data_IF_555202216385
#
_entry.id   IF_555202216385
#
_cell.length_a   1.000
_cell.length_b   1.000
_cell.length_c   1.000
_cell.angle_alpha   90.00
_cell.angle_beta   90.00
_cell.angle_gamma   90.00
#
_symmetry.space_group_name_H-M   'P 1'
#
loop_
_entity.id
_entity.type
_entity.pdbx_description
1 polymer ?
#
# COMPACT_ATOMS: atom_id res chain seq x y z
N UNK A 1 -5.97 -3.79 28.48
CA UNK A 1 -5.08 -2.71 28.21
C UNK A 1 -4.15 -2.27 27.03
N UNK A 2 -4.48 -1.53 26.14
CA UNK A 2 -3.50 -1.39 24.71
C UNK A 2 -2.38 -1.86 25.00
N UNK A 3 -1.50 -2.54 24.64
CA UNK A 3 -0.05 -3.24 25.13
C UNK A 3 0.78 -2.38 23.68
N UNK A 4 1.38 -0.89 24.40
CA UNK A 4 2.00 -0.33 23.38
C UNK A 4 3.90 -0.78 24.40
N UNK A 5 4.32 -1.03 23.85
CA UNK A 5 5.87 -0.77 24.63
C UNK A 5 6.87 0.11 23.88
N UNK A 6 7.79 0.36 24.97
CA UNK A 6 8.86 0.93 24.41
C UNK A 6 9.63 -0.11 23.48
N UNK A 7 10.37 0.68 22.58
CA UNK A 7 11.76 0.29 21.76
C UNK A 7 12.60 -0.76 22.65
N UNK A 8 13.27 -0.38 23.65
CA UNK A 8 13.94 -1.35 24.51
C UNK A 8 13.31 -2.23 25.23
N UNK A 9 12.10 -2.26 25.18
CA UNK A 9 10.75 -3.44 25.99
C UNK A 9 11.19 -4.39 24.63
N UNK A 10 10.25 -4.03 23.78
CA UNK A 10 10.09 -4.56 22.47
C UNK A 10 11.66 -5.43 22.17
N UNK A 11 12.62 -4.46 22.08
CA UNK A 11 14.15 -4.99 21.14
C UNK A 11 14.29 -6.23 22.43
N UNK A 12 14.54 -5.72 23.79
CA UNK A 12 15.07 -7.25 24.70
C UNK A 12 14.07 -7.98 24.48
N UNK A 13 12.42 -8.14 24.76
CA UNK A 13 11.95 -9.42 24.00
C UNK A 13 12.06 -10.14 23.23
N UNK A 14 12.16 -9.43 21.66
CA UNK A 14 12.49 -10.09 20.22
C UNK A 14 13.60 -10.74 20.22
N UNK A 15 14.65 -10.35 21.02
CA UNK A 15 15.99 -11.24 21.07
C UNK A 15 15.61 -12.37 22.26
N UNK A 16 15.32 -12.42 23.01
CA UNK A 16 14.76 -13.38 23.55
C UNK A 16 13.78 -14.49 22.94
N UNK A 17 13.14 -14.40 22.27
CA UNK A 17 11.91 -15.22 21.80
C UNK A 17 11.87 -14.93 20.47
N UNK A 18 12.66 -14.18 19.46
CA UNK A 18 12.74 -14.48 17.97
C UNK A 18 14.27 -14.97 17.87
N UNK A 19 14.05 -16.02 16.69
CA UNK A 19 15.27 -16.93 16.62
C UNK A 19 15.79 -15.91 15.49
N UNK A 20 15.22 -15.16 14.78
CA UNK A 20 15.59 -14.41 13.90
C UNK A 20 16.43 -13.17 14.33
N UNK A 21 15.45 -12.10 15.35
CA UNK A 21 16.03 -11.59 15.87
C UNK A 21 17.30 -11.57 17.03
N UNK A 22 17.41 -12.44 17.94
CA UNK A 22 18.52 -13.09 18.20
C UNK A 22 19.67 -13.23 17.91
N UNK A 23 19.77 -13.62 16.56
CA UNK A 23 21.12 -13.93 15.76
C UNK A 23 21.06 -12.27 14.69
N UNK A 24 20.28 -12.05 14.58
CA UNK A 24 20.56 -10.45 13.52
C UNK A 24 20.89 -9.60 14.61
N UNK A 25 20.59 -9.25 15.90
CA UNK A 25 20.55 -8.15 17.27
C UNK A 25 21.14 -8.60 18.03
N UNK A 26 22.47 -10.04 18.05
CA UNK A 26 23.11 -10.29 18.49
C UNK A 26 24.53 -9.58 19.03
N UNK A 27 24.89 -8.49 18.16
CA UNK A 27 26.01 -7.57 18.20
C UNK A 27 26.00 -6.33 18.77
N UNK A 28 24.26 -6.07 19.08
CA UNK A 28 23.95 -5.21 19.93
C UNK A 28 23.98 -5.05 21.22
N UNK A 29 24.44 -4.25 21.59
CA UNK A 29 24.42 -3.89 23.46
C UNK A 29 22.93 -4.44 24.31
N UNK A 30 22.91 -4.90 25.78
CA UNK A 30 21.65 -5.40 25.84
C UNK A 30 20.67 -4.27 26.51
N UNK A 31 21.60 -2.94 26.69
CA UNK A 31 20.27 -2.05 26.67
C UNK A 31 21.11 -0.54 26.35
N UNK A 32 20.50 0.56 26.30
CA UNK A 32 20.71 1.89 25.85
C UNK A 32 20.36 1.64 24.29
N UNK A 33 20.19 0.71 23.61
CA UNK A 33 19.75 0.83 22.53
C UNK A 33 18.76 2.23 21.75
N UNK A 34 19.27 2.94 20.60
CA UNK A 34 18.30 3.66 19.79
C UNK A 34 17.89 3.16 18.64
N UNK A 35 17.15 3.85 18.12
CA UNK A 35 16.53 3.44 16.65
C UNK A 35 17.37 3.06 15.98
N UNK A 36 18.64 4.46 16.17
CA UNK A 36 20.12 4.01 14.94
C UNK A 36 20.69 3.11 15.27
N UNK A 37 21.04 2.67 16.57
CA UNK A 37 21.71 1.31 16.40
C UNK A 37 21.35 0.01 15.66
N UNK A 38 19.54 -0.15 15.67
CA UNK A 38 18.92 -1.41 14.91
C UNK A 38 19.44 -1.10 13.41
N UNK A 39 19.82 -2.02 13.05
CA UNK A 39 20.02 -2.71 11.23
C UNK A 39 18.74 -2.79 10.42
N UNK A 40 18.45 -2.15 8.87
CA UNK A 40 17.56 -2.11 8.25
C UNK A 40 17.05 -3.36 8.37
N UNK A 41 16.35 -3.80 8.79
CA UNK A 41 15.44 -5.12 8.20
C UNK A 41 15.56 -5.60 6.71
N UNK A 42 16.06 -6.56 6.20
CA UNK A 42 16.02 -7.27 4.88
C UNK A 42 15.29 -7.94 4.93
N UNK A 43 14.21 -7.49 3.87
CA UNK A 43 13.21 -8.04 3.57
C UNK A 43 12.99 -9.06 3.09
N UNK A 44 14.01 -9.70 2.23
CA UNK A 44 14.80 -11.24 1.79
C UNK A 44 14.51 -12.10 2.98
N UNK A 45 15.79 -11.94 3.84
CA UNK A 45 15.78 -12.80 5.24
C UNK A 45 14.63 -12.71 5.78
N UNK A 46 14.00 -11.78 5.96
CA UNK A 46 12.76 -11.39 7.29
C UNK A 46 11.51 -12.69 7.03
N UNK A 47 11.14 -12.67 5.45
CA UNK A 47 10.14 -14.24 5.00
C UNK A 47 10.81 -15.24 4.55
N UNK A 48 12.43 -15.31 4.87
CA UNK A 48 12.58 -17.34 4.99
C UNK A 48 12.19 -17.56 5.75
N UNK A 49 11.20 -18.61 5.08
CA UNK A 49 10.59 -19.70 5.69
C UNK A 49 8.89 -19.61 6.15
N UNK A 50 8.71 -17.75 6.21
CA UNK A 50 7.23 -17.66 6.24
C UNK A 50 5.96 -18.67 5.95
N UNK A 51 6.43 -20.05 4.69
CA UNK A 51 5.27 -20.76 4.62
C UNK A 51 5.25 -22.08 5.33
N UNK A 52 6.14 -21.88 6.47
CA UNK A 52 5.63 -22.38 7.89
C UNK A 52 5.81 -21.84 8.80
N UNK A 53 4.41 -21.10 9.67
CA UNK A 53 3.82 -20.40 10.44
C UNK A 53 4.69 -21.65 11.94
N UNK A 54 4.67 -22.64 11.82
CA UNK A 54 5.60 -23.68 13.17
C UNK A 54 6.36 -23.26 13.89
N UNK A 55 7.57 -22.74 12.46
CA UNK A 55 9.05 -22.90 12.54
C UNK A 55 9.55 -21.69 11.78
N UNK A 56 8.58 -20.64 11.68
CA UNK A 56 9.14 -19.01 10.74
C UNK A 56 9.89 -18.18 11.96
N UNK A 57 11.30 -18.57 11.68
CA UNK A 57 12.13 -17.97 12.05
C UNK A 57 11.76 -15.97 13.22
N UNK A 58 11.06 -15.82 12.61
CA UNK A 58 10.41 -14.40 13.07
C UNK A 58 9.62 -14.33 13.91
N UNK A 59 8.97 -15.30 14.35
CA UNK A 59 7.65 -15.49 15.18
C UNK A 59 8.58 -15.50 16.63
N UNK A 60 7.62 -15.03 17.56
CA UNK A 60 8.00 -15.24 18.90
C UNK A 60 7.35 -16.03 19.67
N UNK A 61 6.56 -16.51 19.15
CA UNK A 61 4.94 -17.51 19.89
C UNK A 61 4.74 -18.37 18.62
N UNK A 62 3.66 -19.17 19.27
CA UNK A 62 2.88 -20.37 18.30
C UNK A 62 1.55 -19.83 17.84
N UNK A 63 0.88 -19.78 16.86
CA UNK A 63 0.21 -19.39 16.68
C UNK A 63 -1.28 -20.04 16.51
N UNK A 64 -1.50 -21.02 17.33
CA UNK A 64 -2.79 -21.35 17.81
C UNK A 64 -3.73 -20.60 18.23
N UNK A 65 -3.51 -19.29 19.15
CA UNK A 65 -4.59 -18.22 19.78
C UNK A 65 -3.58 -16.20 18.39
N UNK A 66 -4.19 -16.41 17.38
CA UNK A 66 -4.14 -15.72 16.27
C UNK A 66 -4.62 -15.79 14.99
N UNK A 67 -4.64 -14.37 14.64
CA UNK A 67 -5.51 -14.06 12.67
C UNK A 67 -4.43 -14.20 11.82
N UNK A 68 -4.61 -14.80 10.85
CA UNK A 68 -3.57 -14.70 9.82
C UNK A 68 -4.71 -14.38 8.43
N UNK A 69 -3.53 -13.66 7.97
CA UNK A 69 -4.04 -12.78 6.93
C UNK A 69 -3.28 -12.90 5.57
N UNK A 70 -3.19 -13.09 4.47
CA UNK A 70 -2.01 -12.83 3.25
C UNK A 70 -1.60 -11.01 3.16
N UNK A 71 -0.24 -10.76 2.97
CA UNK A 71 0.29 -9.80 2.46
C UNK A 71 -0.16 -9.80 0.76
N UNK A 72 -0.72 -8.56 0.32
CA UNK A 72 -1.60 -8.12 -0.69
C UNK A 72 -0.64 -8.74 -2.15
N UNK A 73 -0.83 -9.87 -2.64
CA UNK A 73 -0.21 -10.24 -3.30
C UNK A 73 -1.21 -12.17 -4.12
N UNK A 74 -1.79 -12.09 -5.14
CA UNK A 74 -2.16 -13.03 -5.27
C UNK A 74 -1.14 -14.72 -6.12
N UNK A 75 0.13 -14.34 -6.36
CA UNK A 75 0.97 -15.44 -6.93
C UNK A 75 2.11 -15.97 -6.01
N UNK A 76 2.22 -16.74 -5.52
CA UNK A 76 3.33 -18.11 -5.67
C UNK A 76 4.18 -18.88 -4.23
N UNK A 77 4.16 -17.07 -3.10
CA UNK A 77 4.79 -17.71 -1.79
C UNK A 77 4.08 -17.22 -0.56
N UNK A 78 2.89 -16.78 -1.08
CA UNK A 78 2.05 -17.15 -0.03
C UNK A 78 2.17 -16.41 1.50
N UNK A 79 2.95 -15.32 1.46
CA UNK A 79 3.39 -14.37 3.01
C UNK A 79 2.32 -14.06 3.24
N UNK A 80 2.41 -14.64 5.07
CA UNK A 80 1.64 -14.36 5.76
C UNK A 80 1.47 -13.91 6.52
N UNK A 81 1.09 -12.39 7.18
CA UNK A 81 1.07 -11.88 8.19
C UNK A 81 0.49 -12.63 9.41
N UNK A 82 0.99 -12.06 10.50
CA UNK A 82 0.23 -13.09 11.96
C UNK A 82 0.21 -11.99 12.72
N UNK A 83 -1.17 -11.64 13.54
CA UNK A 83 -1.28 -10.87 15.10
C UNK A 83 -2.16 -11.83 15.74
N UNK A 84 -1.79 -11.61 17.11
CA UNK A 84 -2.51 -12.01 18.12
C UNK A 84 -3.71 -11.30 18.08
N UNK A 85 -4.59 -11.91 18.64
CA UNK A 85 -6.08 -11.04 19.17
C UNK A 85 -5.88 -9.84 20.16
N UNK A 86 -5.10 -9.53 20.58
CA UNK A 86 -4.66 -8.34 21.42
C UNK A 86 -3.75 -7.12 20.47
N UNK A 87 -3.02 -7.51 19.48
CA UNK A 87 -2.58 -7.14 18.58
C UNK A 87 -3.72 -6.37 17.26
N UNK A 88 -4.53 -7.01 17.41
CA UNK A 88 -5.50 -7.08 16.21
C UNK A 88 -6.65 -5.99 16.66
N UNK A 89 -6.79 -6.00 17.97
CA UNK A 89 -7.54 -4.75 18.63
C UNK A 89 -7.02 -4.09 19.19
N UNK A 90 -5.98 -3.86 19.41
CA UNK A 90 -4.54 -2.42 19.41
C UNK A 90 -4.47 -1.75 18.11
N UNK A 91 -4.65 -3.26 17.00
CA UNK A 91 -4.76 -1.65 15.22
C UNK A 91 -5.89 -1.44 15.08
N UNK A 92 -7.06 -2.12 15.60
CA UNK A 92 -8.23 -1.85 14.86
C UNK A 92 -8.76 -0.54 15.80
N UNK A 93 -8.65 -0.68 17.06
CA UNK A 93 -8.80 0.60 18.08
C UNK A 93 -8.69 1.77 17.89
N UNK A 94 -6.93 1.96 17.20
CA UNK A 94 -6.26 2.88 17.05
C UNK A 94 -6.41 3.78 15.96
N UNK A 95 -6.96 2.81 14.80
CA UNK A 95 -6.96 3.37 13.67
C UNK A 95 -8.57 3.96 13.85
N UNK A 96 -9.41 3.19 14.10
CA UNK A 96 -10.74 3.86 14.43
C UNK A 96 -10.99 4.69 15.03
N UNK A 97 -10.00 5.07 16.40
CA UNK A 97 -10.09 6.27 16.73
C UNK A 97 -9.16 7.26 16.31
N UNK A 98 -8.50 7.09 14.89
CA UNK A 98 -8.02 8.15 14.22
C UNK A 98 -9.14 8.60 12.82
N UNK A 99 -9.45 6.99 12.46
CA UNK A 99 -10.77 7.58 11.73
C UNK A 99 -11.81 8.59 11.83
N UNK A 100 -12.44 8.61 13.29
CA UNK A 100 -13.03 9.49 14.06
C UNK A 100 -13.21 10.96 13.59
N UNK A 101 -11.77 11.40 13.00
CA UNK A 101 -11.85 12.60 12.22
C UNK A 101 -12.17 12.54 11.17
N UNK A 102 -12.12 11.75 10.34
CA UNK A 102 -12.72 11.72 8.92
C UNK A 102 -14.61 11.68 8.55
N UNK A 103 -15.26 11.26 10.10
CA UNK A 103 -16.58 10.81 10.28
C UNK A 103 -17.20 11.93 10.79
N UNK A 104 -18.58 12.32 10.81
CA UNK A 104 -19.52 12.98 11.74
C UNK A 104 -20.51 12.28 12.14
N UNK A 105 -20.87 12.75 13.26
CA UNK A 105 -22.24 11.99 13.34
C UNK A 105 -23.08 11.71 12.70
N UNK A 106 -24.33 10.76 12.35
CA UNK A 106 -25.27 10.61 11.89
C UNK A 106 -24.95 9.77 10.14
N UNK A 107 -23.54 9.49 10.19
CA UNK A 107 -22.70 9.21 8.84
C UNK A 107 -23.50 7.44 8.66
N UNK A 108 -23.36 7.39 7.50
CA UNK A 108 -24.14 5.92 6.96
C UNK A 108 -23.23 5.54 6.04
N UNK A 109 -22.27 4.44 6.61
CA UNK A 109 -20.92 4.56 5.57
C UNK A 109 -21.10 2.74 5.22
N UNK A 110 -21.10 2.96 3.59
CA UNK A 110 -20.97 2.09 3.37
C UNK A 110 -19.45 1.46 3.12
N UNK A 111 -19.12 -0.13 3.48
CA UNK A 111 -17.63 -0.64 3.96
C UNK A 111 -17.54 -0.89 2.34
N UNK A 112 -16.61 -0.84 1.62
CA UNK A 112 -16.79 -1.68 0.23
C UNK A 112 -15.47 -2.34 0.06
N UNK A 113 -14.75 -2.20 0.66
CA UNK A 113 -13.41 -3.37 1.13
C UNK A 113 -13.47 -4.68 1.04
N UNK A 114 -12.82 -4.98 -0.08
CA UNK A 114 -12.78 -6.70 -0.03
C UNK A 114 -12.25 -7.68 1.18
N UNK A 115 -13.40 -8.81 0.96
CA UNK A 115 -12.93 -10.10 2.32
C UNK A 115 -12.81 -11.35 1.65
N UNK A 116 -12.61 -12.42 2.34
CA UNK A 116 -12.50 -13.86 2.25
C UNK A 116 -10.81 -14.15 1.13
N UNK A 117 -10.46 -15.39 1.25
CA UNK A 117 -9.23 -15.81 0.93
C UNK A 117 -7.91 -14.95 1.79
N UNK A 118 -7.80 -14.85 2.99
CA UNK A 118 -7.17 -14.02 4.12
C UNK A 118 -7.41 -12.98 3.40
N UNK A 119 -7.81 -12.40 2.61
CA UNK A 119 -7.75 -10.37 2.66
C UNK A 119 -8.21 -9.98 3.86
N UNK A 120 -7.18 -9.53 4.54
CA UNK A 120 -7.64 -8.18 5.55
C UNK A 120 -8.84 -7.04 5.75
N UNK A 121 -8.88 -6.11 4.21
CA UNK A 121 -9.04 -4.81 4.19
C UNK A 121 -10.69 -4.74 4.68
N UNK A 122 -11.33 -5.49 4.44
CA UNK A 122 -12.84 -5.61 4.97
C UNK A 122 -13.12 -5.72 6.34
N UNK A 123 -12.49 -6.82 6.64
CA UNK A 123 -12.31 -6.92 8.39
C UNK A 123 -11.90 -5.64 9.00
N UNK A 124 -10.61 -5.61 8.36
CA UNK A 124 -9.79 -4.43 9.56
C UNK A 124 -10.90 -3.18 9.53
N UNK A 125 -11.35 -2.52 8.41
CA UNK A 125 -12.11 -1.09 8.31
C UNK A 125 -13.23 -1.74 8.88
N UNK A 126 -14.13 -3.18 9.04
CA UNK A 126 -15.22 -3.46 9.82
C UNK A 126 -15.38 -3.11 11.33
N UNK A 127 -14.08 -3.54 12.04
CA UNK A 127 -13.61 -4.01 13.24
C UNK A 127 -13.13 -2.22 13.62
N UNK A 128 -12.81 -1.37 12.95
CA UNK A 128 -12.09 -0.08 13.03
C UNK A 128 -13.17 0.64 13.04
N UNK A 129 -14.15 0.63 11.91
CA UNK A 129 -15.41 1.30 12.37
C UNK A 129 -16.51 0.99 13.49
N UNK A 130 -16.23 -0.39 14.17
CA UNK A 130 -16.62 0.11 15.74
C UNK A 130 -16.03 0.48 16.60
N UNK A 131 -14.49 0.55 16.67
CA UNK A 131 -13.59 2.15 17.46
C UNK A 131 -14.07 3.56 17.14
N UNK A 132 -15.17 3.68 16.08
CA UNK A 132 -14.84 5.27 15.48
C UNK A 132 -15.54 5.99 16.94
N UNK A 133 -14.77 7.25 17.46
CA UNK A 133 -15.51 8.04 18.54
C UNK A 133 -16.84 8.86 17.77
N UNK A 134 -17.59 8.07 16.53
CA UNK A 134 -18.87 9.06 16.00
C UNK A 134 -19.70 7.94 15.84
N UNK A 135 -21.24 8.47 16.29
CA UNK A 135 -22.29 8.17 16.33
C UNK A 135 -22.56 7.79 14.47
N UNK A 136 -22.33 6.48 14.34
CA UNK A 136 -22.08 6.19 12.59
C UNK A 136 -23.27 4.68 12.70
N UNK A 137 -23.73 4.88 11.57
CA UNK A 137 -24.14 3.15 10.52
C UNK A 137 -23.67 2.70 9.56
N UNK A 138 -22.82 1.15 9.78
CA UNK A 138 -22.51 1.05 9.13
C UNK A 138 -23.10 0.18 8.13
N UNK A 139 -23.01 -0.10 6.57
CA UNK A 139 -23.64 -0.97 5.69
C UNK A 139 -22.11 -1.78 5.41
N UNK A 140 -22.25 -3.04 5.27
CA UNK A 140 -21.44 -3.68 5.33
C UNK A 140 -21.17 -4.78 3.44
N UNK A 141 -20.84 -3.73 2.56
CA UNK A 141 -21.31 -4.33 1.23
C UNK A 141 -20.59 -5.38 0.50
N UNK A 142 -19.30 -4.88 0.89
CA UNK A 142 -17.91 -5.58 0.70
C UNK A 142 -17.61 -4.77 -0.87
N UNK A 143 -16.29 -5.30 -1.96
CA UNK A 143 -15.91 -4.76 -2.83
C UNK A 143 -16.77 -5.08 -4.04
N UNK A 144 -17.57 -6.41 -4.25
CA UNK A 144 -17.86 -7.17 -4.91
C UNK A 144 -19.24 -7.12 -4.94
N UNK A 145 -19.68 -5.79 -4.83
CA UNK A 145 -21.52 -5.88 -4.70
C UNK A 145 -21.62 -5.35 -6.40
N UNK A 146 -23.00 -5.82 -6.83
CA UNK A 146 -23.37 -4.88 -7.94
C UNK A 146 -23.94 -3.57 -7.72
N UNK A 147 -23.05 -3.07 -8.92
CA UNK A 147 -23.19 -1.38 -8.87
C UNK A 147 -25.03 -1.05 -9.09
N UNK A 148 -25.96 -1.87 -9.87
CA UNK A 148 -27.13 -1.37 -9.98
C UNK A 148 -27.71 -1.37 -7.84
N UNK A 149 -27.05 -2.49 -7.82
CA UNK A 149 -27.78 -2.40 -6.13
C UNK A 149 -27.42 -2.30 -5.37
N UNK A 150 -25.85 -1.80 -5.47
CA UNK A 150 -25.01 -0.78 -4.27
C UNK A 150 -25.66 0.98 -4.82
N UNK A 151 -26.18 1.49 -6.13
CA UNK A 151 -26.83 2.63 -6.10
C UNK A 151 -27.80 2.82 -5.92
N UNK A 152 -29.21 1.66 -5.78
CA UNK A 152 -30.62 1.85 -5.14
C UNK A 152 -30.08 1.15 -3.57
N UNK A 153 -28.99 0.95 -2.85
CA UNK A 153 -29.21 0.56 -1.89
C UNK A 153 -28.81 2.06 -0.77
N UNK A 154 -27.39 2.63 -1.83
CA UNK A 154 -27.26 3.88 -1.64
C UNK A 154 -28.39 5.05 -1.28
N UNK A 155 -29.82 4.88 -2.16
CA UNK A 155 -30.23 5.84 -2.37
C UNK A 155 -31.76 5.71 -1.03
N UNK A 156 -31.84 4.19 -1.23
CA UNK A 156 -33.37 3.62 -0.27
C UNK A 156 -32.58 3.63 1.23
N UNK A 157 -30.92 3.29 1.60
CA UNK A 157 -30.47 3.56 3.24
C UNK A 157 -29.95 5.23 3.68
N UNK A 158 -30.33 6.33 2.25
CA UNK A 158 -29.02 7.44 2.40
C UNK A 158 -28.39 7.31 3.11
N UNK A 159 -27.26 6.32 2.80
CA UNK A 159 -25.80 6.70 2.44
C UNK A 159 -25.26 7.61 2.15
N UNK A 160 -24.24 8.61 3.21
CA UNK A 160 -23.52 9.35 2.95
C UNK A 160 -21.82 9.46 2.76
N UNK A 161 -21.40 8.39 3.18
CA UNK A 161 -20.18 7.68 3.20
C UNK A 161 -20.02 6.75 2.12
N UNK A 162 -18.79 7.08 1.46
CA UNK A 162 -18.36 5.36 0.96
C UNK A 162 -17.10 5.43 1.13
N UNK A 163 -16.68 4.09 1.52
CA UNK A 163 -15.35 3.87 2.04
C UNK A 163 -15.03 2.57 1.46
N UNK A 164 -13.75 2.38 0.22
CA UNK A 164 -13.48 1.19 -0.43
C UNK A 164 -11.99 1.64 -1.14
N UNK A 165 -11.67 1.07 -2.35
CA UNK A 165 -10.56 1.04 -3.07
C UNK A 165 -10.77 2.21 -4.22
N UNK A 166 -9.72 3.19 -4.97
CA UNK A 166 -10.04 3.86 -5.66
C UNK A 166 -10.77 3.46 -7.06
N UNK A 167 -9.80 2.15 -7.26
CA UNK A 167 -10.22 1.64 -8.86
C UNK A 167 -11.76 1.17 -8.59
N UNK A 168 -12.16 0.60 -7.64
CA UNK A 168 -14.30 -0.35 -7.62
C UNK A 168 -14.55 1.25 -7.30
N UNK A 169 -14.24 2.37 -6.81
CA UNK A 169 -14.92 3.48 -6.58
C UNK A 169 -14.88 4.17 -7.92
N UNK A 170 -13.75 4.39 -8.70
CA UNK A 170 -13.53 4.47 -10.48
C UNK A 170 -14.87 3.65 -11.62
N UNK A 171 -14.65 2.36 -10.94
CA UNK A 171 -15.71 1.65 -11.60
C UNK A 171 -17.21 1.63 -11.62
N UNK A 172 -17.46 1.80 -10.29
CA UNK A 172 -18.79 2.59 -9.56
C UNK A 172 -18.94 4.07 -10.29
N UNK A 173 -18.40 5.02 -10.21
CA UNK A 173 -18.42 6.16 -11.00
C UNK A 173 -18.82 6.07 -12.85
N UNK A 174 -18.06 5.19 -13.30
CA UNK A 174 -17.97 4.46 -14.95
C UNK A 174 -19.61 4.57 -14.80
N UNK A 175 -19.99 3.24 -14.00
CA UNK A 175 -21.48 2.85 -14.43
C UNK A 175 -22.21 4.01 -13.96
N UNK A 176 -22.34 4.90 -12.76
CA UNK A 176 -23.35 6.02 -12.56
C UNK A 176 -22.93 6.66 -13.83
N UNK A 177 -22.24 7.05 -14.42
CA UNK A 177 -22.03 7.69 -15.48
C UNK A 177 -22.78 7.36 -17.06
N UNK A 178 -22.30 6.05 -17.19
CA UNK A 178 -23.00 5.23 -17.87
C UNK A 178 -24.80 5.34 -18.04
N UNK A 179 -25.18 5.27 -16.66
CA UNK A 179 -27.05 4.78 -16.36
C UNK A 179 -27.13 6.46 -16.19
N UNK A 180 -26.01 7.29 -16.18
CA UNK A 180 -26.96 9.07 -16.20
C UNK A 180 -27.29 9.28 -14.23
N UNK A 181 -26.74 8.55 -13.79
CA UNK A 181 -26.96 8.95 -12.08
C UNK A 181 -25.92 9.58 -11.52
N UNK A 182 -26.55 10.37 -10.56
CA UNK A 182 -25.45 11.38 -9.66
C UNK A 182 -26.06 10.90 -8.46
N UNK A 183 -25.55 10.72 -7.29
CA UNK A 183 -25.44 10.77 -5.97
C UNK A 183 -24.86 11.62 -5.50
N UNK A 184 -26.31 12.75 -5.36
CA UNK A 184 -25.72 14.15 -4.77
C UNK A 184 -25.85 13.70 -2.98
N UNK A 185 -26.12 12.80 -2.35
CA UNK A 185 -26.53 12.60 -1.21
C UNK A 185 -25.04 11.15 -0.45
N UNK A 186 -24.37 11.71 -1.28
CA UNK A 186 -23.00 11.25 -1.04
C UNK A 186 -22.33 12.56 -0.55
N UNK A 187 -21.81 12.38 0.58
CA UNK A 187 -20.98 13.56 1.14
C UNK A 187 -19.68 13.56 1.27
N UNK A 188 -19.48 12.10 1.58
CA UNK A 188 -17.83 11.77 1.82
C UNK A 188 -17.21 10.59 1.02
N UNK A 189 -16.34 10.56 0.19
CA UNK A 189 -15.53 9.26 -0.39
C UNK A 189 -14.32 9.01 0.31
N UNK A 190 -13.94 8.37 0.78
CA UNK A 190 -12.90 7.59 1.94
C UNK A 190 -12.06 6.06 1.08
N UNK A 191 -11.03 6.57 0.44
CA UNK A 191 -10.01 5.44 0.03
C UNK A 191 -8.67 5.16 0.53
N UNK A 192 -8.66 3.73 0.56
CA UNK A 192 -7.30 3.03 0.80
C UNK A 192 -7.08 2.29 -0.32
N UNK A 193 -6.15 1.77 0.06
CA UNK A 193 -4.95 0.46 -0.41
C UNK A 193 -4.31 0.85 -1.70
N UNK A 194 -4.85 2.28 -2.28
CA UNK A 194 -4.21 2.73 -3.49
C UNK A 194 -3.91 4.07 -3.60
N UNK A 195 -3.23 5.04 -4.28
CA UNK A 195 -3.21 6.20 -4.24
C UNK A 195 -4.44 6.83 -5.62
N UNK A 196 -4.86 7.97 -5.00
CA UNK A 196 -5.86 8.48 -6.23
C UNK A 196 -5.47 9.72 -6.74
N UNK A 197 -5.51 10.05 -7.98
CA UNK A 197 -4.57 11.20 -8.94
C UNK A 197 -5.86 11.89 -9.38
N UNK A 198 -5.18 13.25 -9.72
CA UNK A 198 -6.22 14.21 -10.39
C UNK A 198 -7.22 14.14 -11.30
N UNK A 199 -6.78 13.47 -12.15
CA UNK A 199 -8.20 13.09 -13.28
C UNK A 199 -8.70 12.00 -12.73
N UNK A 200 -8.73 11.20 -12.04
CA UNK A 200 -9.64 10.20 -11.46
C UNK A 200 -10.66 11.64 -10.30
N UNK A 201 -10.30 12.13 -9.57
CA UNK A 201 -10.70 12.74 -8.92
C UNK A 201 -11.86 13.94 -9.81
N UNK A 202 -11.92 13.95 -10.61
CA UNK A 202 -12.49 14.72 -11.54
C UNK A 202 -14.03 13.94 -11.96
N UNK A 203 -13.68 12.01 -12.56
CA UNK A 203 -14.26 11.67 -12.52
C UNK A 203 -15.69 10.99 -11.60
N UNK A 204 -14.75 11.48 -10.36
CA UNK A 204 -14.98 10.96 -9.09
C UNK A 204 -16.65 12.05 -8.68
N UNK A 205 -16.40 13.85 -9.20
CA UNK A 205 -16.69 14.58 -8.91
C UNK A 205 -18.10 14.67 -9.86
N UNK A 206 -18.37 14.52 -11.12
CA UNK A 206 -19.49 14.38 -12.09
C UNK A 206 -20.38 13.60 -11.61
N UNK A 207 -20.06 12.51 -10.49
CA UNK A 207 -21.04 11.18 -10.11
C UNK A 207 -21.47 11.82 -8.47
N UNK A 208 -20.38 12.25 -7.79
CA UNK A 208 -20.44 12.74 -6.53
C UNK A 208 -20.52 14.31 -6.03
N UNK A 209 -20.95 15.20 -6.77
CA UNK A 209 -20.77 16.45 -6.83
C UNK A 209 -20.15 17.40 -5.20
N UNK A 210 -21.08 16.46 -4.01
CA UNK A 210 -21.21 17.12 -2.95
C UNK A 210 -19.77 16.19 -2.08
N UNK A 211 -19.00 15.11 -2.07
CA UNK A 211 -18.67 14.46 -1.83
C UNK A 211 -16.94 14.82 -1.82
N UNK A 212 -16.75 15.04 -0.39
CA UNK A 212 -15.09 15.70 -0.20
C UNK A 212 -14.29 14.15 0.08
N UNK A 213 -13.13 14.39 -0.51
CA UNK A 213 -12.66 12.82 -0.90
C UNK A 213 -11.68 13.03 0.10
N UNK A 214 -11.18 12.18 0.68
CA UNK A 214 -9.82 11.90 2.05
C UNK A 214 -9.48 10.22 1.61
N UNK A 215 -8.17 10.55 2.15
CA UNK A 215 -7.73 8.99 2.79
C UNK A 215 -8.12 8.55 3.68
N UNK A 216 -8.59 6.85 4.51
CA UNK A 216 -9.31 6.39 5.20
C UNK A 216 -8.02 6.34 6.33
N UNK A 217 -6.77 6.71 5.92
CA UNK A 217 -5.96 5.93 6.52
C UNK A 217 -4.73 5.23 5.50
N UNK A 218 -3.56 5.36 6.27
CA UNK A 218 -2.38 4.24 5.96
C UNK A 218 -2.08 3.17 6.70
N UNK A 219 -2.18 2.02 5.98
CA UNK A 219 -1.65 0.69 6.62
C UNK A 219 -1.58 0.03 5.85
N UNK A 220 -0.96 -1.02 6.21
CA UNK A 220 -0.31 -2.62 5.43
C UNK A 220 -0.95 -4.05 6.42
N UNK A 221 -1.45 -4.83 5.82
CA UNK A 221 -1.28 -6.05 6.85
C UNK A 221 -0.29 -6.16 7.31
N UNK A 222 0.85 -6.27 6.58
CA UNK A 222 2.59 -6.48 7.27
C UNK A 222 2.96 -5.91 8.02
N UNK A 223 3.25 -4.40 7.80
CA UNK A 223 3.44 -3.34 9.00
C UNK A 223 2.27 -2.76 9.82
N UNK A 224 1.44 -3.08 9.82
CA UNK A 224 0.36 -2.26 10.66
C UNK A 224 -0.07 -1.08 10.40
N UNK A 225 -0.17 -0.39 11.61
CA UNK A 225 -0.71 1.22 11.09
C UNK A 225 0.52 1.94 11.04
N UNK A 226 0.24 2.71 9.67
CA UNK A 226 1.54 3.26 9.37
C UNK A 226 1.27 5.22 9.27
N UNK A 227 -0.27 5.23 8.92
CA UNK A 227 -0.15 7.14 8.65
C UNK A 227 -1.81 7.11 9.32
N UNK A 228 -2.40 8.08 9.88
CA UNK A 228 -3.73 8.44 10.43
C UNK A 228 -3.94 9.44 9.20
N UNK A 229 -5.15 9.63 9.13
CA UNK A 229 -5.87 10.70 7.63
C UNK A 229 -6.47 11.56 8.89
N UNK A 230 -6.17 12.89 8.86
CA UNK A 230 -7.07 13.92 9.46
C UNK A 230 -7.67 15.15 8.50
N UNK A 231 -8.28 15.79 9.10
CA UNK A 231 -8.55 17.25 8.08
C UNK A 231 -8.07 17.75 7.56
N UNK A 232 -7.03 17.97 7.75
CA UNK A 232 -5.94 18.53 7.45
C UNK A 232 -5.00 18.35 6.60
N UNK A 233 -5.02 16.88 6.62
CA UNK A 233 -4.00 16.24 5.47
C UNK A 233 -4.33 17.08 4.44
N UNK A 234 -3.61 17.02 3.17
CA UNK A 234 -4.36 16.73 1.67
C UNK A 234 -4.08 15.05 1.23
N UNK A 235 -4.60 15.23 0.17
CA UNK A 235 -4.70 13.86 -0.54
C UNK A 235 -3.13 13.28 -0.67
N UNK A 236 -3.33 12.20 0.01
CA UNK A 236 -1.63 11.25 0.05
C UNK A 236 -0.98 11.97 1.02
N UNK A 237 -1.27 12.56 2.28
CA UNK A 237 -1.03 12.89 3.15
C UNK A 237 -0.96 12.17 4.35
N UNK A 238 -0.59 11.86 5.52
CA UNK A 238 -0.64 11.34 6.80
C UNK A 238 -0.14 11.47 8.06
N UNK A 239 -0.46 11.51 9.20
CA UNK A 239 0.25 11.69 10.83
C UNK A 239 0.65 10.73 11.19
N UNK A 240 1.92 10.50 11.53
CA UNK A 240 2.10 9.91 12.23
C UNK A 240 1.83 9.46 13.45
N UNK A 241 1.74 8.23 13.64
CA UNK A 241 0.92 7.13 14.77
C UNK A 241 2.38 7.26 15.96
N UNK A 242 2.78 8.23 16.53
CA UNK A 242 3.54 8.42 17.36
C UNK A 242 4.23 7.55 18.56
N UNK A 243 2.85 7.26 19.08
CA UNK A 243 3.20 6.74 20.49
C UNK A 243 3.16 4.88 20.06
N UNK A 244 2.57 4.46 19.05
CA UNK A 244 2.33 2.87 18.48
C UNK A 244 3.66 2.74 17.33
N UNK A 245 4.57 3.74 16.77
CA UNK A 245 5.48 3.47 15.78
C UNK A 245 6.43 4.66 15.47
N UNK A 246 7.19 4.26 15.19
CA UNK A 246 7.94 4.79 15.48
C UNK A 246 8.75 5.35 13.37
N UNK A 247 8.10 6.36 13.06
CA UNK A 247 8.14 6.43 11.34
C UNK A 247 10.10 6.85 10.75
N UNK A 248 10.89 6.27 9.70
CA UNK A 248 11.79 7.09 9.32
C UNK A 248 11.71 6.85 8.17
N UNK A 249 12.27 7.95 7.52
CA UNK A 249 12.12 8.35 5.70
C UNK A 249 13.80 8.33 5.89
N UNK A 250 14.27 7.44 4.95
CA UNK A 250 15.87 7.07 4.54
C UNK A 250 16.54 7.47 3.46
N UNK A 251 17.64 7.77 2.83
CA UNK A 251 17.97 7.67 1.58
C UNK A 251 18.19 6.24 0.67
N UNK A 252 17.83 5.84 0.25
CA UNK A 252 17.95 4.21 -0.44
C UNK A 252 19.60 4.14 -0.34
N UNK A 253 20.23 5.35 -1.07
CA UNK A 253 21.32 4.99 -1.45
C UNK A 253 22.40 5.07 -0.16
N UNK A 254 22.31 6.32 0.56
CA UNK A 254 23.59 6.68 1.54
C UNK A 254 23.15 6.04 2.76
N UNK A 255 21.59 5.42 3.02
CA UNK A 255 20.96 4.75 4.36
C UNK A 255 20.65 6.40 5.53
N UNK A 256 21.06 7.34 5.22
CA UNK A 256 20.84 8.71 6.13
C UNK A 256 19.58 8.45 6.22
N UNK A 257 19.10 9.06 7.52
CA UNK A 257 17.53 9.35 8.00
C UNK A 257 17.57 10.93 7.44
N UNK A 258 16.27 11.23 6.52
CA UNK A 258 15.90 11.95 5.58
C UNK A 258 15.22 12.59 7.17
N UNK A 259 15.33 14.18 7.44
CA UNK A 259 14.50 14.99 8.63
C UNK A 259 14.21 16.44 7.82
N UNK A 260 14.85 16.24 6.11
CA UNK A 260 14.04 17.82 5.97
C UNK A 260 12.33 17.48 5.12
N UNK A 261 12.20 18.58 4.73
CA UNK A 261 10.77 18.88 4.57
C UNK A 261 11.16 17.96 2.64
N UNK A 262 9.96 17.75 2.41
CA UNK A 262 9.94 17.44 0.48
C UNK A 262 11.39 16.73 -0.06
N UNK A 263 12.24 16.30 0.77
CA UNK A 263 13.36 15.50 0.55
C UNK A 263 12.47 13.63 0.28
N UNK A 264 12.66 13.22 -0.53
CA UNK A 264 12.15 12.03 -1.20
C UNK A 264 12.98 10.69 -1.04
N UNK A 265 12.78 9.88 0.22
CA UNK A 265 13.35 8.60 0.61
C UNK A 265 12.30 7.43 0.97
N UNK A 266 12.82 6.21 1.17
CA UNK A 266 12.26 5.07 1.49
C UNK A 266 11.64 5.44 2.82
N UNK A 267 10.44 4.97 2.57
CA UNK A 267 9.42 4.91 4.64
C UNK A 267 9.76 3.28 4.94
N UNK A 268 10.09 3.49 6.11
CA UNK A 268 11.09 2.59 7.38
C UNK A 268 10.35 2.90 8.37
N UNK A 269 9.16 1.44 8.82
CA UNK A 269 8.94 1.47 10.38
C UNK A 269 9.09 0.67 11.43
N UNK A 270 9.50 1.24 12.48
CA UNK A 270 9.01 0.22 13.66
C UNK A 270 7.75 -0.07 14.01
N UNK A 271 7.37 -1.25 14.50
CA UNK A 271 6.08 -1.19 15.02
C UNK A 271 6.14 -1.58 16.24
N UNK A 272 5.59 -0.63 17.44
CA UNK A 272 5.90 -0.59 19.24
C UNK A 272 4.76 -1.29 19.61
N UNK A 273 3.57 -1.74 18.70
CA UNK A 273 2.46 -3.07 19.23
C UNK A 273 2.54 -4.46 18.95
N UNK A 274 3.25 -4.87 18.34
CA UNK A 274 3.50 -6.04 17.41
C UNK A 274 5.04 -6.60 17.89
N UNK A 275 3.98 -7.74 19.12
CA UNK A 275 5.28 -8.99 19.38
C UNK A 275 5.16 -10.24 19.17
N UNK A 276 3.95 -10.41 18.28
CA UNK A 276 3.72 -11.94 17.76
C UNK A 276 4.77 -12.28 16.88
N UNK A 277 4.18 -10.99 15.79
CA UNK A 277 5.28 -10.73 14.19
C UNK A 277 5.80 -9.54 14.10
N UNK A 278 7.08 -9.31 15.12
CA UNK A 278 7.74 -7.60 15.36
C UNK A 278 8.13 -7.50 14.19
N UNK A 279 8.11 -6.15 13.81
CA UNK A 279 8.71 -5.31 12.93
C UNK A 279 9.39 -4.23 13.53
N UNK A 280 11.13 -4.56 13.45
CA UNK A 280 11.82 -3.48 13.40
C UNK A 280 13.04 -2.84 12.09
N UNK A 281 12.43 -1.63 12.24
CA UNK A 281 13.26 -0.54 10.97
C UNK A 281 12.86 -1.78 9.58
N UNK A 282 11.63 -1.87 9.70
CA UNK A 282 11.15 -2.92 8.21
C UNK A 282 10.98 -1.63 6.82
N UNK A 283 11.75 -1.86 6.14
CA UNK A 283 11.09 -1.19 4.79
C UNK A 283 9.61 -1.53 4.17
N UNK A 284 8.96 -0.42 4.29
CA UNK A 284 7.19 -0.82 3.91
C UNK A 284 6.94 -0.86 2.27
N UNK A 285 7.66 -0.45 1.80
CA UNK A 285 7.99 -0.51 0.13
C UNK A 285 7.54 0.77 -0.56
N UNK A 286 7.03 1.87 0.46
CA UNK A 286 6.84 2.61 -0.17
C UNK A 286 8.09 3.79 0.31
N UNK A 287 7.40 5.12 -0.93
CA UNK A 287 8.54 6.04 -0.88
C UNK A 287 7.67 7.15 -0.20
N UNK A 288 8.26 8.13 0.92
CA UNK A 288 7.56 9.59 1.33
C UNK A 288 8.57 10.24 1.23
N UNK A 289 7.81 11.66 1.41
CA UNK A 289 8.93 12.88 2.24
C UNK A 289 8.30 13.38 3.50
N UNK A 290 8.21 13.75 4.51
CA UNK A 290 7.92 14.93 5.54
C UNK A 290 7.60 15.77 4.77
N UNK A 291 6.20 16.23 5.57
CA UNK A 291 5.62 17.94 5.34
C UNK A 291 5.85 18.81 6.14
N UNK A 292 6.07 18.61 7.48
CA UNK A 292 6.37 19.11 8.68
C UNK A 292 7.85 19.17 9.42
N UNK A 293 8.06 20.31 9.90
CA UNK A 293 9.42 19.98 10.88
C UNK A 293 9.20 18.89 12.03
N UNK A 294 10.19 18.11 11.66
CA UNK A 294 10.87 17.11 13.00
C UNK A 294 9.95 17.36 14.43
N UNK A 295 10.03 18.81 14.90
CA UNK A 295 9.44 18.76 15.99
C UNK A 295 7.91 19.22 16.57
N UNK A 296 7.09 18.89 15.40
CA UNK A 296 5.68 19.11 14.78
C UNK A 296 5.01 17.72 15.47
N UNK A 297 3.84 17.50 16.75
CA UNK A 297 3.64 16.50 16.80
C UNK A 297 2.94 15.89 15.64
N UNK A 298 3.00 14.26 15.35
CA UNK A 298 2.41 13.62 15.02
C UNK A 298 2.32 13.90 13.25
N UNK A 299 3.70 14.64 13.06
CA UNK A 299 4.35 15.45 11.96
C UNK A 299 3.78 14.91 10.19
N UNK A 300 3.15 15.67 9.55
CA UNK A 300 2.81 14.57 8.43
C UNK A 300 3.96 14.03 7.51
N UNK A 301 3.67 13.07 6.80
CA UNK A 301 4.25 12.95 5.62
C UNK A 301 3.29 12.71 4.07
N UNK A 302 4.27 12.57 3.53
CA UNK A 302 3.45 12.28 1.98
C UNK A 302 4.01 11.24 1.30
N UNK A 303 2.94 10.26 0.46
CA UNK A 303 3.14 9.19 -0.43
C UNK A 303 3.85 9.55 -1.40
N UNK A 304 4.87 8.89 -2.00
CA UNK A 304 5.88 9.10 -3.10
C UNK A 304 5.90 7.77 -4.26
N UNK A 305 4.78 7.04 -4.16
CA UNK A 305 4.89 5.81 -4.82
C UNK A 305 5.68 4.78 -4.49
N UNK A 306 6.34 3.92 -4.94
CA UNK A 306 7.25 2.54 -4.34
C UNK A 306 8.44 3.24 -4.48
N UNK A 307 9.06 2.08 -2.96
CA UNK A 307 10.53 2.04 -3.09
C UNK A 307 11.33 1.41 -3.80
N UNK A 308 12.37 1.63 -4.56
CA UNK A 308 13.29 0.74 -5.10
C UNK A 308 13.69 -0.86 -4.35
N UNK A 309 13.39 -0.67 -2.96
CA UNK A 309 13.55 -2.17 -2.45
C UNK A 309 12.32 -2.49 -2.17
N UNK A 310 11.35 -2.37 -2.86
CA UNK A 310 9.91 -2.99 -3.01
C UNK A 310 9.67 -4.06 -3.76
N UNK A 311 9.57 -5.29 -3.62
CA UNK A 311 9.82 -6.47 -4.74
C UNK A 311 8.43 -6.14 -5.32
N UNK A 312 7.27 -5.66 -5.06
CA UNK A 312 5.96 -5.08 -5.06
C UNK A 312 5.53 -3.87 -6.16
N UNK A 313 5.23 -3.63 -6.95
CA UNK A 313 4.86 -2.54 -7.33
C UNK A 313 2.94 -2.54 -8.11
N UNK A 314 2.22 -1.92 -7.60
CA UNK A 314 1.21 -1.66 -7.52
C UNK A 314 0.61 -0.41 -8.76
N UNK A 315 -0.29 -1.16 -9.48
CA UNK A 315 -0.72 -0.13 -10.90
C UNK A 315 -2.55 -0.30 -10.75
N UNK A 316 -3.02 0.74 -9.92
CA UNK A 316 -4.56 0.31 -9.63
C UNK A 316 -4.38 -1.02 -9.02
N UNK A 317 -5.24 -2.00 -9.02
CA UNK A 317 -5.75 -3.22 -8.09
C UNK A 317 -4.49 -4.02 -8.46
N UNK A 318 -4.16 -4.14 -9.19
CA UNK A 318 -2.64 -5.05 -9.88
C UNK A 318 -1.89 -4.75 -8.50
N UNK A 319 -1.33 -6.11 -8.03
CA UNK A 319 0.07 -6.15 -7.47
C UNK A 319 1.15 -7.24 -8.36
N UNK A 320 2.25 -6.43 -8.56
CA UNK A 320 3.23 -6.90 -10.07
C UNK A 320 4.11 -7.38 -8.48
N UNK A 321 5.01 -8.29 -9.31
CA UNK A 321 6.38 -8.77 -8.48
C UNK A 321 7.60 -8.53 -9.68
N UNK A 322 8.63 -7.93 -9.13
CA UNK A 322 9.54 -7.43 -10.01
C UNK A 322 10.64 -9.01 -10.06
N UNK A 323 10.20 -9.97 -8.62
CA UNK A 323 11.34 -11.14 -9.39
C UNK A 323 10.05 -12.15 -9.97
N UNK A 324 9.11 -12.12 -10.35
CA UNK A 324 8.01 -13.38 -11.36
C UNK A 324 8.31 -12.23 -12.47
N UNK A 325 8.53 -11.27 -13.07
CA UNK A 325 8.37 -10.19 -13.81
C UNK A 325 10.21 -10.81 -14.42
N UNK A 326 10.81 -10.62 -13.74
CA UNK A 326 12.12 -10.89 -14.63
C UNK A 326 12.77 -12.64 -14.64
N UNK A 327 11.86 -13.39 -13.94
CA UNK A 327 11.90 -15.00 -14.53
C UNK A 327 10.91 -15.17 -15.80
N UNK A 328 10.20 -14.45 -15.50
CA UNK A 328 9.25 -14.88 -17.24
C UNK A 328 9.86 -14.33 -18.47
N UNK A 329 10.85 -13.05 -18.21
CA UNK A 329 11.76 -11.95 -19.04
C UNK A 329 12.38 -12.83 -19.10
N UNK A 330 13.45 -13.48 -18.66
CA UNK A 330 14.79 -14.52 -18.44
C UNK A 330 14.17 -15.77 -19.44
N UNK A 331 13.04 -16.11 -18.81
CA UNK A 331 12.78 -17.34 -19.62
C UNK A 331 12.18 -17.20 -21.29
N UNK A 332 11.84 -16.16 -21.31
CA UNK A 332 11.28 -16.27 -22.54
C UNK A 332 12.23 -15.29 -23.88
N UNK A 333 12.81 -14.35 -23.20
CA UNK A 333 13.90 -13.33 -23.98
C UNK A 333 14.73 -13.41 -23.55
N UNK A 334 15.51 -14.27 -22.38
CA UNK A 334 16.83 -14.27 -21.95
C UNK A 334 17.55 -13.05 -22.28
N UNK A 335 16.57 -12.17 -20.86
CA UNK A 335 17.50 -10.49 -21.17
C UNK A 335 17.49 -11.10 -19.94
N UNK A 336 18.08 -10.07 -19.29
CA UNK A 336 19.06 -9.74 -17.90
C UNK A 336 18.63 -8.03 -18.02
N UNK A 337 17.78 -7.36 -19.00
CA UNK A 337 17.97 -6.24 -19.36
C UNK A 337 16.70 -5.73 -19.48
N UNK A 338 15.95 -5.15 -18.25
CA UNK A 338 14.59 -4.81 -18.43
C UNK A 338 14.18 -4.04 -17.20
N UNK A 339 12.81 -3.02 -17.21
CA UNK A 339 12.77 -2.18 -16.44
C UNK A 339 11.01 -1.80 -16.89
N UNK A 340 10.11 -1.70 -15.55
CA UNK A 340 9.00 -1.81 -15.35
C UNK A 340 8.72 0.04 -15.61
N UNK A 341 7.98 0.54 -16.81
CA UNK A 341 7.84 2.41 -16.72
C UNK A 341 6.09 2.13 -16.60
N UNK A 342 5.61 3.28 -15.46
CA UNK A 342 4.30 3.03 -15.00
C UNK A 342 4.23 4.71 -15.16
N UNK A 343 2.87 5.27 -16.46
CA UNK A 343 2.97 6.52 -16.55
C UNK A 343 1.38 6.53 -16.16
N UNK A 344 0.78 7.68 -16.85
CA UNK A 344 -0.63 8.10 -16.37
C UNK A 344 -1.23 8.90 -17.63
N UNK A 345 -2.41 8.53 -18.37
CA UNK A 345 -2.75 9.36 -19.30
C UNK A 345 -4.16 9.74 -19.12
N UNK A 346 -4.22 11.23 -18.61
CA UNK A 346 -5.99 10.97 -17.96
C UNK A 346 -5.77 10.24 -16.93
N UNK A 347 -7.35 9.61 -16.63
CA UNK A 347 -7.77 8.79 -15.64
C UNK A 347 -7.19 7.60 -15.84
N UNK A 348 -6.35 7.26 -17.29
CA UNK A 348 -6.06 5.76 -17.29
C UNK A 348 -4.38 5.44 -16.77
N UNK A 349 -3.94 4.09 -16.19
CA UNK A 349 -3.24 4.00 -16.35
C UNK A 349 -2.32 3.12 -17.59
N UNK A 350 -0.92 3.82 -17.54
CA UNK A 350 -0.11 3.32 -18.71
C UNK A 350 1.23 2.01 -18.04
N UNK A 351 1.09 0.88 -18.25
CA UNK A 351 2.11 -0.04 -18.01
C UNK A 351 2.87 -0.34 -19.03
N UNK A 352 4.05 -0.11 -18.67
CA UNK A 352 5.36 -0.87 -19.97
C UNK A 352 5.89 -1.53 -19.54
N UNK A 353 6.39 -2.89 -20.04
CA UNK A 353 7.43 -3.77 -19.88
C UNK A 353 8.81 -3.59 -20.77
N UNK A 354 9.63 -2.40 -20.59
CA UNK A 354 10.80 -2.40 -21.75
C UNK A 354 11.97 -3.62 -21.38
N UNK A 355 12.13 -4.02 -22.69
CA UNK A 355 13.66 -4.84 -22.39
C UNK A 355 14.46 -4.69 -23.44
N UNK A 356 15.88 -4.75 -23.39
CA UNK A 356 16.57 -5.25 -24.17
C UNK A 356 17.16 -6.07 -25.10
N UNK A 357 16.48 -6.25 -26.53
CA UNK A 357 16.66 -7.80 -27.04
C UNK A 357 18.23 -8.41 -27.36
N UNK A 358 18.61 -9.28 -27.21
CA UNK A 358 20.13 -9.75 -27.91
C UNK A 358 20.07 -9.93 -28.92
N UNK A 359 21.66 -9.20 -28.81
CA UNK A 359 22.36 -8.71 -30.35
C UNK A 359 22.12 -10.02 -31.75
N UNK A 360 22.03 -10.84 -31.19
CA UNK A 360 22.11 -11.90 -32.24
C UNK A 360 20.18 -12.63 -32.58
N UNK A 361 19.42 -11.97 -31.66
CA UNK A 361 17.99 -11.83 -31.92
C UNK A 361 17.41 -11.65 -33.80
N UNK A 362 17.00 -12.75 -34.25
CA UNK A 362 17.26 -12.33 -35.64
C UNK A 362 15.81 -11.41 -36.51
N UNK A 363 14.74 -11.51 -35.27
CA UNK A 363 13.36 -10.92 -35.51
C UNK A 363 12.58 -11.06 -33.98
N UNK A 364 12.55 -9.25 -33.38
CA UNK A 364 11.84 -9.02 -32.31
C UNK A 364 10.69 -9.52 -32.07
N UNK A 365 9.64 -9.08 -32.98
CA UNK A 365 8.17 -9.33 -32.94
C UNK A 365 7.51 -10.90 -32.03
N UNK A 366 8.32 -11.74 -32.57
CA UNK A 366 7.92 -12.91 -32.06
C UNK A 366 7.89 -12.70 -30.34
N UNK A 367 9.15 -12.46 -30.18
CA UNK A 367 9.47 -12.54 -28.99
C UNK A 367 8.62 -11.55 -27.85
N UNK A 368 8.69 -10.02 -28.48
CA UNK A 368 7.28 -9.07 -28.03
C UNK A 368 5.75 -10.05 -27.68
N UNK A 369 5.49 -10.57 -28.78
CA UNK A 369 4.35 -11.65 -28.45
C UNK A 369 4.28 -12.41 -27.67
N UNK A 370 5.38 -13.18 -27.45
CA UNK A 370 5.57 -14.45 -26.17
C UNK A 370 5.53 -13.85 -24.96
N UNK A 371 6.22 -12.78 -25.05
CA UNK A 371 6.37 -12.16 -23.39
C UNK A 371 4.91 -11.54 -23.21
N UNK A 372 4.26 -10.77 -24.25
CA UNK A 372 2.84 -10.35 -23.84
C UNK A 372 2.04 -11.01 -23.14
N UNK A 373 1.86 -12.37 -23.64
CA UNK A 373 1.16 -13.94 -23.46
C UNK A 373 1.85 -14.15 -22.31
N UNK A 374 2.66 -14.64 -21.53
CA UNK A 374 3.34 -15.31 -20.60
C UNK A 374 2.88 -14.09 -19.90
N UNK A 375 3.30 -12.67 -19.87
CA UNK A 375 2.83 -11.48 -18.83
C UNK A 375 1.58 -11.50 -18.29
N UNK A 376 0.36 -11.70 -19.74
CA UNK A 376 -0.72 -11.88 -19.55
C UNK A 376 -1.47 -12.83 -18.77
N UNK A 377 -0.93 -13.81 -19.07
CA UNK A 377 -1.13 -15.74 -18.36
C UNK A 377 -1.06 -15.16 -17.17
N UNK A 378 0.22 -14.69 -16.50
CA UNK A 378 0.60 -14.74 -15.23
C UNK A 378 0.01 -13.63 -14.90
N UNK A 379 -0.66 -12.85 -15.10
CA UNK A 379 -1.58 -11.39 -14.79
C UNK A 379 -2.69 -11.19 -15.23
N UNK A 380 -3.41 -12.14 -15.17
CA UNK A 380 -5.01 -12.28 -15.88
C UNK A 380 -5.57 -10.45 -15.78
N UNK A 381 -5.73 -10.17 -14.61
CA UNK A 381 -6.36 -9.08 -14.36
C UNK A 381 -5.97 -7.76 -15.39
N UNK A 382 -4.66 -8.33 -15.73
CA UNK A 382 -3.97 -7.23 -16.78
C UNK A 382 -5.31 -6.79 -18.27
N UNK A 383 -5.97 -8.12 -18.40
CA UNK A 383 -6.78 -8.05 -19.62
C UNK A 383 -7.89 -7.61 -19.13
N UNK A 384 -8.59 -7.91 -18.20
CA UNK A 384 -9.66 -7.15 -17.24
C UNK A 384 -9.90 -5.70 -17.34
N UNK A 385 -8.84 -5.12 -16.24
CA UNK A 385 -8.36 -3.48 -16.74
C UNK A 385 -8.32 -2.91 -17.87
N UNK A 386 -8.10 -3.57 -18.59
CA UNK A 386 -7.90 -3.17 -20.25
C UNK A 386 -8.99 -2.68 -20.97
N UNK A 387 -9.85 -4.17 -20.28
CA UNK A 387 -11.39 -4.02 -21.10
C UNK A 387 -12.07 -3.05 -20.56
N UNK A 388 -11.78 -2.81 -19.24
CA UNK A 388 -12.47 -1.52 -18.47
C UNK A 388 -12.22 -0.32 -18.73
N UNK A 389 -10.72 -0.19 -19.50
CA UNK A 389 -10.37 1.40 -19.90
C UNK A 389 -9.59 2.03 -18.93
N UNK A 390 -9.64 0.87 -18.02
CA UNK A 390 -8.74 1.59 -16.48
C UNK A 390 -6.78 1.58 -16.61
N UNK A 391 -6.52 0.85 -17.58
CA UNK A 391 -5.07 0.44 -17.76
C UNK A 391 -4.70 0.02 -19.53
N UNK A 392 -3.50 0.50 -20.29
CA UNK A 392 -3.00 -0.06 -20.93
C UNK A 392 -1.54 -0.49 -20.88
N UNK A 393 -1.79 -1.70 -21.60
CA UNK A 393 -0.79 -2.63 -21.20
C UNK A 393 -0.05 -2.32 -22.38
N UNK A 394 1.71 -1.88 -22.18
CA UNK A 394 2.31 -2.68 -23.56
C UNK A 394 3.35 -3.34 -23.04
N UNK A 395 4.43 -3.89 -23.85
CA UNK A 395 5.83 -4.75 -23.80
C UNK A 395 6.56 -4.04 -25.27
N UNK A 396 7.91 -3.93 -24.57
CA UNK A 396 8.36 -2.62 -25.90
C UNK A 396 9.67 -3.59 -25.85
N UNK A 397 10.53 -3.63 -27.23
CA UNK A 397 12.01 -3.21 -27.03
C UNK A 397 12.39 -2.11 -27.16
N UNK A 398 13.84 -2.33 -26.56
CA UNK A 398 14.57 -1.12 -26.12
C UNK A 398 15.79 -0.86 -26.43
N UNK A 399 16.47 -0.08 -26.37
CA UNK A 399 18.08 0.59 -26.39
C UNK A 399 18.13 0.24 -24.86
N UNK A 400 19.63 -0.25 -24.76
CA UNK A 400 20.12 -0.81 -23.11
C UNK A 400 20.24 0.91 -22.84
N UNK A 401 20.63 1.95 -23.55
CA UNK A 401 20.60 3.40 -22.99
C UNK A 401 19.33 4.02 -22.91
N UNK A 402 18.04 3.21 -23.09
CA UNK A 402 16.58 3.81 -23.11
C UNK A 402 16.25 3.21 -21.65
N UNK A 403 16.60 2.14 -20.65
CA UNK A 403 16.74 1.62 -19.59
C UNK A 403 17.50 2.85 -18.66
N UNK A 404 16.51 3.64 -17.70
CA UNK A 404 17.37 4.69 -16.88
C UNK A 404 17.54 3.66 -15.73
N UNK A 405 19.00 4.68 -15.08
CA UNK A 405 20.08 3.98 -14.17
C UNK A 405 19.76 5.67 -13.31
N UNK A 406 19.99 4.63 -11.89
CA UNK A 406 19.33 5.52 -10.59
C UNK A 406 21.25 6.86 -11.19
N UNK A 407 20.48 8.24 -10.49
CA UNK A 407 21.35 8.75 -11.00
C UNK A 407 22.79 9.09 -10.42
N UNK A 408 22.57 8.77 -8.70
CA UNK A 408 23.95 8.38 -8.07
C UNK A 408 24.48 7.23 -7.97
N UNK A 409 23.80 5.70 -8.47
CA UNK A 409 24.67 4.78 -8.16
C UNK A 409 25.10 4.18 -9.35
N UNK A 410 24.30 5.14 -10.27
CA UNK A 410 25.20 4.08 -12.26
C UNK A 410 24.04 2.43 -11.97
N UNK A 411 23.34 2.24 -11.10
CA UNK A 411 22.36 0.75 -11.24
C UNK A 411 21.50 1.10 -11.98
N UNK A 412 20.66 0.24 -12.86
CA UNK A 412 19.72 -0.23 -13.25
C UNK A 412 18.49 -0.05 -12.58
N UNK A 413 17.38 0.73 -12.88
CA UNK A 413 16.36 0.90 -12.05
C UNK A 413 15.16 0.08 -12.43
N UNK A 414 14.83 -1.10 -11.29
CA UNK A 414 13.78 -1.96 -12.20
C UNK A 414 12.66 -1.62 -12.22
N UNK A 415 12.15 -0.52 -11.66
CA UNK A 415 10.86 0.05 -11.88
C UNK A 415 10.82 1.45 -11.83
N UNK A 416 10.45 2.69 -12.96
CA UNK A 416 10.03 4.12 -12.89
C UNK A 416 8.69 4.40 -13.10
N UNK A 417 8.24 4.75 -12.13
CA UNK A 417 6.77 5.06 -11.57
C UNK A 417 6.87 6.68 -12.09
N UNK A 418 6.65 7.78 -12.92
CA UNK A 418 6.17 8.34 -13.22
C UNK A 418 4.87 9.00 -13.07
N UNK A 419 4.00 8.49 -12.17
CA UNK A 419 2.50 8.79 -12.18
C UNK A 419 3.13 10.04 -11.48
N UNK A 420 2.05 11.26 -10.70
CA UNK A 420 1.96 12.26 -10.14
C UNK A 420 1.74 12.50 -8.55
N UNK A 421 2.56 12.11 -8.20
CA UNK A 421 2.07 12.36 -6.50
C UNK A 421 1.47 12.94 -5.95
N UNK A 422 1.36 14.07 -6.22
CA UNK A 422 1.61 15.26 -5.64
C UNK A 422 -0.09 15.68 -6.53
N UNK A 423 -1.04 15.94 -5.44
CA UNK A 423 -2.19 16.86 -6.59
C UNK A 423 -2.01 18.41 -5.61
N UNK A 424 -2.13 18.97 -7.09
CA UNK A 424 -1.92 20.47 -6.74
C UNK A 424 -3.05 20.86 -6.17
N UNK A 425 -2.91 21.45 -4.58
CA UNK A 425 -3.82 21.99 -3.83
C UNK A 425 -4.11 23.19 -4.33
N UNK A 426 -5.55 23.11 -5.25
CA UNK A 426 -6.54 24.37 -5.32
C UNK A 426 -6.60 24.76 -4.40
N UNK A 427 -6.39 25.73 -3.99
CA UNK A 427 -6.57 27.07 -2.96
C UNK A 427 -8.58 27.09 -2.90
N UNK A 428 -8.66 26.64 -2.10
CA UNK A 428 -9.85 27.23 -1.69
C UNK A 428 -10.18 28.87 -2.13
N UNK A 429 -11.07 28.92 -2.98
CA UNK A 429 -11.82 29.93 -3.52
C UNK A 429 -12.35 30.70 -2.11
N UNK A 430 -11.48 31.94 -1.89
CA UNK A 430 -11.47 32.77 -0.94
C UNK A 430 -13.31 33.54 -0.90
#
# INVERSE_FOLDING_TARGET
MKSIHSLEQLVSFVRQHSNYYSAHLKHLPTTGITLKDLPLTNVTNYWTGSNDLNHWPVLTGNVDDALVFKTGGSTSQGKLAVYSYEEWQTLVSTFGNSLSSQLNNGDRVANLFFSGDLYASFLFVHDSLAHVGRSICEFPFTGDIEPDVLADAIARHRINVLAGVPAQLLRFAAYLTQHRRVLCGVETLLYGGESLFAPQLAILDEVFPNARIASIGYASVDAGLIGASTRDCALGEHRVFEQQTLLQIIDEHTGEVIEECDRIGMLVQTNLTRRLMPLLRYPVGDRACWREPTATPRRKFALKGRSAHSQRVRVGVLSLFTEEIHEIIQRVAHSEQWQLLIEQTGPKDLLSVKWVPEPQSQTVEPVLRALREALLAHYPAIDDLSREGLLEFRVLSCAATDLQLHPRSGKQLRVRDLRVYDVCSQEPAQ
#
